data_IF_232098216032
#
_entry.id   IF_232098216032
#
_cell.length_a   1.000
_cell.length_b   1.000
_cell.length_c   1.000
_cell.angle_alpha   90.00
_cell.angle_beta   90.00
_cell.angle_gamma   90.00
#
_symmetry.space_group_name_H-M   'P 1'
#
loop_
_entity.id
_entity.type
_entity.pdbx_description
1 polymer ?
#
# COMPACT_ATOMS: atom_id res chain seq x y z
N UNK A 1 -38.07 -17.20 58.89
CA UNK A 1 -36.73 -17.13 59.42
C UNK A 1 -36.21 -17.95 58.46
N UNK A 2 -34.91 -16.82 57.55
CA UNK A 2 -35.02 -17.31 56.06
C UNK A 2 -33.68 -17.48 56.28
N UNK A 3 -33.12 -18.99 55.96
CA UNK A 3 -31.39 -18.92 56.63
C UNK A 3 -30.80 -18.47 54.82
N UNK A 4 -30.09 -17.70 54.43
CA UNK A 4 -29.04 -17.64 53.63
C UNK A 4 -28.45 -18.61 53.53
N UNK A 5 -28.25 -19.58 53.00
CA UNK A 5 -26.77 -20.45 52.61
C UNK A 5 -25.69 -19.57 52.37
N UNK A 6 -24.73 -19.17 52.53
CA UNK A 6 -23.27 -18.72 51.76
C UNK A 6 -22.65 -19.99 51.58
N UNK A 7 -22.30 -19.67 49.82
CA UNK A 7 -22.05 -20.79 49.08
C UNK A 7 -20.38 -20.12 49.57
N UNK A 8 -19.88 -21.39 49.82
CA UNK A 8 -18.55 -21.53 50.11
C UNK A 8 -17.88 -21.26 48.61
N UNK A 9 -16.94 -20.12 48.42
CA UNK A 9 -16.02 -19.54 47.26
C UNK A 9 -15.05 -21.20 47.16
N UNK A 10 -15.21 -21.90 46.38
CA UNK A 10 -14.02 -22.38 46.40
C UNK A 10 -12.73 -22.02 45.26
N UNK A 11 -11.22 -21.64 46.29
CA UNK A 11 -10.28 -20.89 45.39
C UNK A 11 -9.32 -21.98 44.63
N UNK A 12 -8.97 -21.12 43.66
CA UNK A 12 -8.05 -22.24 42.79
C UNK A 12 -6.94 -22.76 43.27
N UNK A 13 -6.46 -24.29 42.98
CA UNK A 13 -4.98 -24.45 43.22
C UNK A 13 -4.09 -23.72 43.12
N UNK A 14 -2.44 -23.55 43.63
CA UNK A 14 -1.29 -23.26 42.93
C UNK A 14 -1.32 -24.06 41.32
N UNK A 15 -1.27 -25.42 41.51
CA UNK A 15 -1.09 -26.54 40.21
C UNK A 15 -2.48 -26.43 39.05
N UNK A 16 -3.42 -26.13 39.54
CA UNK A 16 -4.98 -25.72 38.34
C UNK A 16 -4.03 -24.32 37.50
N UNK A 17 -3.33 -23.39 38.61
CA UNK A 17 -3.02 -21.90 37.70
C UNK A 17 -1.74 -21.95 36.94
N UNK A 18 -0.88 -23.57 37.42
CA UNK A 18 0.11 -23.64 36.70
C UNK A 18 -0.08 -24.36 35.33
N UNK A 19 -1.35 -25.00 35.67
CA UNK A 19 -1.26 -25.73 34.37
C UNK A 19 -2.31 -24.73 33.29
N UNK A 20 -3.26 -24.51 33.70
CA UNK A 20 -3.57 -22.97 32.79
C UNK A 20 -2.45 -22.28 32.46
N UNK A 21 -1.88 -22.04 32.62
CA UNK A 21 -0.44 -20.67 32.22
C UNK A 21 0.02 -21.87 31.33
N UNK A 22 0.27 -22.93 31.60
CA UNK A 22 1.31 -24.26 30.41
C UNK A 22 0.61 -24.02 29.46
N UNK A 23 -0.64 -24.30 29.68
CA UNK A 23 -2.00 -24.65 28.18
C UNK A 23 -1.79 -23.12 27.31
N UNK A 24 -2.02 -22.36 28.39
CA UNK A 24 -1.92 -20.49 27.20
C UNK A 24 -0.65 -20.42 26.90
N UNK A 25 0.26 -20.82 27.14
CA UNK A 25 1.72 -20.80 26.51
C UNK A 25 1.78 -21.27 25.54
N UNK A 26 1.63 -22.57 25.10
CA UNK A 26 1.20 -23.45 24.35
C UNK A 26 -0.12 -23.07 23.07
N UNK A 27 -0.69 -22.01 23.37
CA UNK A 27 -1.68 -21.89 22.02
C UNK A 27 -1.53 -20.22 21.71
N UNK A 28 -0.48 -19.67 22.76
CA UNK A 28 -0.02 -18.40 22.49
C UNK A 28 0.92 -18.84 21.53
N UNK A 29 2.09 -19.75 21.41
CA UNK A 29 3.28 -19.90 20.62
C UNK A 29 2.96 -19.94 19.25
N UNK A 30 1.26 -20.55 18.81
CA UNK A 30 0.55 -20.81 17.27
C UNK A 30 0.33 -19.20 17.41
N UNK A 31 -0.70 -18.92 18.17
CA UNK A 31 -1.79 -17.25 17.65
C UNK A 31 -0.56 -16.08 17.36
N UNK A 32 0.49 -16.09 17.50
CA UNK A 32 1.04 -14.83 17.62
C UNK A 32 1.36 -15.02 15.91
N UNK A 33 2.50 -15.89 15.13
CA UNK A 33 2.89 -15.63 13.98
C UNK A 33 1.63 -15.53 12.54
N UNK A 34 0.11 -17.01 13.48
CA UNK A 34 -0.81 -16.54 12.44
C UNK A 34 -1.57 -14.98 12.69
N UNK A 35 -1.13 -14.22 13.77
CA UNK A 35 -1.82 -13.02 13.82
C UNK A 35 -1.45 -12.18 13.03
N UNK A 36 0.02 -11.68 13.18
CA UNK A 36 1.32 -11.51 12.23
C UNK A 36 1.26 -10.90 10.80
N UNK A 37 0.98 -12.66 10.19
CA UNK A 37 0.55 -12.81 8.81
C UNK A 37 -1.10 -11.57 8.39
N UNK A 38 -1.63 -12.10 9.37
CA UNK A 38 -2.96 -11.85 9.19
C UNK A 38 -3.05 -10.19 9.04
N UNK A 39 -2.29 -9.73 10.12
CA UNK A 39 -2.47 -7.96 9.95
C UNK A 39 -1.27 -7.61 8.47
N UNK A 40 -0.56 -8.52 8.30
CA UNK A 40 0.33 -7.87 7.29
C UNK A 40 -0.90 -7.84 5.75
N UNK A 41 -1.65 -8.76 5.56
CA UNK A 41 -2.14 -9.11 4.76
C UNK A 41 -3.43 -7.90 4.56
N UNK A 42 -4.07 -7.35 5.82
CA UNK A 42 -4.78 -6.27 6.01
C UNK A 42 -4.10 -5.07 5.65
N UNK A 43 -2.96 -4.78 5.76
CA UNK A 43 -2.49 -3.59 5.97
C UNK A 43 -2.26 -3.59 3.80
N UNK A 44 -1.94 -4.81 3.79
CA UNK A 44 -1.75 -4.90 2.13
C UNK A 44 -3.29 -4.54 1.68
N UNK A 45 -3.96 -5.28 1.78
CA UNK A 45 -5.12 -4.83 1.18
C UNK A 45 -5.83 -3.80 1.28
N UNK A 46 -5.64 -3.03 2.49
CA UNK A 46 -6.19 -1.53 2.83
C UNK A 46 -5.03 -0.66 1.83
N UNK A 47 -3.78 -0.76 1.50
CA UNK A 47 -2.94 0.12 1.07
C UNK A 47 -3.68 0.16 -1.00
N UNK A 48 -3.67 -1.17 -1.23
CA UNK A 48 -4.87 -1.06 -2.82
C UNK A 48 -6.14 -0.81 -2.83
N UNK A 49 -6.73 -0.71 -1.32
CA UNK A 49 -7.74 -0.33 -1.83
C UNK A 49 -7.51 1.43 -1.85
N UNK A 50 -6.82 2.10 -0.64
CA UNK A 50 -6.59 3.66 -0.87
C UNK A 50 -5.71 4.31 -2.28
N UNK A 51 -5.28 2.97 -3.04
CA UNK A 51 -4.37 3.72 -4.36
C UNK A 51 -5.55 3.56 -5.50
N UNK A 52 -6.86 2.77 -4.77
CA UNK A 52 -7.96 2.63 -6.37
C UNK A 52 -9.01 3.63 -6.28
N UNK A 53 -9.02 3.80 -4.75
CA UNK A 53 -9.99 5.19 -4.39
C UNK A 53 -9.08 6.30 -4.94
N UNK A 54 -7.60 6.54 -4.48
CA UNK A 54 -7.21 7.67 -5.13
C UNK A 54 -7.19 7.97 -6.91
N UNK A 55 -6.50 6.78 -6.83
CA UNK A 55 -6.45 6.72 -8.77
C UNK A 55 -8.15 7.14 -9.45
N UNK A 56 -9.01 6.22 -9.00
CA UNK A 56 -10.43 6.52 -9.35
C UNK A 56 -10.29 8.21 -8.88
N UNK A 57 -10.34 8.86 -7.86
CA UNK A 57 -10.64 10.17 -7.30
C UNK A 57 -9.73 10.99 -8.27
N UNK A 58 -8.02 10.90 -9.13
CA UNK A 58 -7.48 11.44 -10.12
C UNK A 58 -8.11 11.49 -11.45
N UNK A 59 -8.89 10.29 -12.20
CA UNK A 59 -9.40 9.86 -13.38
C UNK A 59 -10.43 10.92 -13.34
N UNK A 60 -11.37 10.91 -12.19
CA UNK A 60 -12.94 11.61 -12.14
C UNK A 60 -12.62 12.97 -12.17
N UNK A 61 -11.01 13.97 -11.08
CA UNK A 61 -10.74 14.70 -11.40
C UNK A 61 -10.21 15.42 -12.83
N UNK A 62 -9.39 14.81 -13.96
CA UNK A 62 -9.15 14.82 -14.95
C UNK A 62 -10.01 15.38 -15.95
N UNK A 63 -11.18 14.39 -15.89
CA UNK A 63 -12.50 14.65 -16.21
C UNK A 63 -13.26 15.96 -16.27
N UNK A 64 -13.48 16.10 -14.76
CA UNK A 64 -14.07 17.49 -14.87
C UNK A 64 -13.25 18.76 -14.58
N UNK A 65 -11.84 18.67 -15.09
CA UNK A 65 -11.28 19.88 -14.83
C UNK A 65 -10.87 20.00 -16.47
N UNK A 66 -11.03 18.79 -17.20
CA UNK A 66 -10.79 18.95 -18.54
C UNK A 66 -9.73 18.92 -18.44
N UNK A 67 -8.40 18.29 -18.09
CA UNK A 67 -6.68 18.86 -17.70
C UNK A 67 -6.39 17.61 -17.69
N UNK A 68 -5.27 17.42 -17.72
CA UNK A 68 -4.68 16.29 -17.12
C UNK A 68 -4.16 16.10 -15.68
N UNK A 69 -4.09 15.05 -15.14
CA UNK A 69 -4.34 14.71 -13.77
C UNK A 69 -3.05 14.08 -13.54
N UNK A 70 -2.04 14.38 -12.58
CA UNK A 70 -1.29 13.05 -12.52
C UNK A 70 -0.89 12.82 -10.76
N UNK A 71 -0.43 11.24 -10.59
CA UNK A 71 -0.54 10.54 -9.57
C UNK A 71 1.26 10.35 -9.99
N UNK A 72 2.14 10.51 -8.94
CA UNK A 72 3.28 10.18 -8.78
C UNK A 72 3.72 9.89 -7.42
N UNK A 73 4.58 8.47 -7.22
CA UNK A 73 5.22 8.16 -6.38
C UNK A 73 5.76 9.26 -5.54
N UNK A 74 5.41 9.33 -4.17
CA UNK A 74 6.00 10.79 -3.40
C UNK A 74 7.56 10.85 -3.57
N UNK A 75 8.07 11.49 -3.37
CA UNK A 75 9.73 11.66 -3.35
C UNK A 75 10.18 12.47 -2.28
N UNK A 76 11.52 12.77 -1.60
CA UNK A 76 11.68 13.08 -0.49
C UNK A 76 11.25 12.83 0.98
N UNK A 77 11.80 14.02 1.87
CA UNK A 77 11.11 13.56 3.26
C UNK A 77 9.72 14.36 3.56
N UNK A 78 9.03 12.16 4.22
CA UNK A 78 7.65 12.19 4.19
C UNK A 78 7.09 13.46 5.12
N UNK A 79 7.31 13.97 5.26
CA UNK A 79 6.84 14.99 6.76
C UNK A 79 6.42 16.23 6.44
N UNK A 80 6.73 17.02 5.13
CA UNK A 80 7.03 18.18 4.57
C UNK A 80 5.92 18.73 3.43
N UNK A 81 5.66 17.51 2.80
CA UNK A 81 4.36 17.79 1.77
C UNK A 81 3.64 17.22 2.51
N UNK A 82 2.14 18.39 2.27
CA UNK A 82 0.80 18.17 2.94
C UNK A 82 0.26 19.30 2.08
N UNK A 83 -0.90 18.57 1.40
CA UNK A 83 -2.26 19.52 0.54
C UNK A 83 -2.56 20.51 0.76
N UNK A 84 -2.17 21.14 2.15
CA UNK A 84 -2.36 22.63 2.29
C UNK A 84 -1.09 23.62 2.03
N UNK A 85 0.09 22.90 2.02
CA UNK A 85 1.45 23.49 1.65
C UNK A 85 2.03 23.27 0.75
N UNK A 86 1.80 23.82 -0.57
CA UNK A 86 2.38 23.47 -1.86
C UNK A 86 4.10 23.66 -1.49
N UNK A 87 4.49 22.77 -1.01
CA UNK A 87 5.83 22.44 -0.35
C UNK A 87 6.45 22.47 -1.13
N UNK A 88 7.86 22.86 -1.24
CA UNK A 88 9.12 22.49 -2.28
C UNK A 88 9.13 21.14 -1.89
N UNK A 89 9.04 20.62 -0.66
CA UNK A 89 9.52 18.94 -0.38
C UNK A 89 8.28 18.13 -1.74
N UNK A 90 6.82 18.28 -1.69
CA UNK A 90 6.12 17.81 -2.94
C UNK A 90 6.31 17.72 -4.22
N UNK A 91 7.89 16.46 -4.63
CA UNK A 91 8.46 16.24 -5.45
C UNK A 91 7.88 14.98 -5.77
N UNK A 92 7.91 14.61 -6.94
CA UNK A 92 7.90 13.33 -7.57
C UNK A 92 8.75 12.09 -7.60
N UNK A 93 8.78 11.01 -7.20
CA UNK A 93 10.10 10.23 -7.10
C UNK A 93 10.43 9.41 -8.90
N UNK A 94 11.36 9.43 -9.24
CA UNK A 94 11.31 8.66 -10.40
C UNK A 94 12.02 7.09 -10.00
N UNK A 95 12.29 6.95 -8.58
CA UNK A 95 12.71 5.02 -8.52
C UNK A 95 11.43 4.98 -8.61
N UNK A 96 10.14 5.08 -8.51
CA UNK A 96 8.74 4.51 -8.73
C UNK A 96 8.47 3.80 -6.49
N UNK A 97 8.65 4.36 -6.07
CA UNK A 97 8.78 3.95 -4.56
C UNK A 97 7.52 4.14 -4.13
N UNK A 98 6.79 3.67 -4.48
CA UNK A 98 5.09 3.92 -4.32
C UNK A 98 4.77 3.98 -2.86
N UNK A 99 5.73 2.67 -2.33
CA UNK A 99 5.22 2.10 -0.86
C UNK A 99 5.59 3.83 0.05
N UNK A 100 6.45 4.97 -0.41
CA UNK A 100 6.64 6.19 0.63
C UNK A 100 5.80 7.12 0.44
N UNK A 101 4.16 6.49 -0.46
CA UNK A 101 3.11 7.12 -0.67
C UNK A 101 3.16 7.80 -2.03
N UNK A 102 1.84 8.90 -2.30
CA UNK A 102 2.26 9.70 -3.67
C UNK A 102 1.32 10.75 -3.68
N UNK A 103 1.66 11.11 -4.40
CA UNK A 103 0.87 12.70 -4.84
C UNK A 103 0.27 12.91 -5.92
N UNK A 104 -1.10 13.35 -5.74
CA UNK A 104 -1.77 13.44 -6.99
C UNK A 104 -2.08 15.05 -7.32
N UNK A 105 -1.92 15.41 -8.49
CA UNK A 105 -2.21 17.17 -9.12
C UNK A 105 -2.24 16.93 -10.35
N UNK A 106 -3.18 18.45 -10.24
CA UNK A 106 -3.40 19.07 -11.72
C UNK A 106 -2.36 19.64 -12.70
N UNK A 107 -1.42 18.89 -13.79
CA UNK A 107 -0.70 19.06 -14.35
C UNK A 107 -0.96 20.53 -15.14
N UNK A 108 -0.90 21.53 -15.25
CA UNK A 108 -1.36 22.76 -16.00
C UNK A 108 -0.53 23.56 -17.14
N UNK A 109 0.93 22.63 -16.94
CA UNK A 109 1.73 23.09 -17.93
C UNK A 109 2.18 21.97 -18.67
N UNK A 110 1.58 20.88 -18.60
CA UNK A 110 1.62 19.83 -19.49
C UNK A 110 3.24 19.36 -19.47
N UNK A 111 4.03 19.26 -18.42
CA UNK A 111 5.39 18.79 -17.97
C UNK A 111 5.37 17.16 -17.06
N UNK A 112 4.35 16.57 -16.64
CA UNK A 112 4.18 15.77 -15.96
C UNK A 112 4.94 15.63 -14.69
N UNK A 113 5.57 17.09 -13.87
CA UNK A 113 5.91 17.19 -12.53
C UNK A 113 5.43 18.16 -11.62
N UNK A 114 5.40 17.92 -10.84
CA UNK A 114 4.50 18.81 -9.42
C UNK A 114 6.35 19.70 -8.93
N UNK A 115 6.52 20.72 -9.24
CA UNK A 115 7.82 21.33 -8.39
C UNK A 115 7.25 22.39 -7.79
N UNK A 116 8.27 22.91 -6.98
CA UNK A 116 7.40 24.44 -6.05
C UNK A 116 7.44 25.48 -6.46
N UNK A 117 7.91 25.51 -7.76
CA UNK A 117 8.07 26.70 -9.11
C UNK A 117 6.88 26.28 -10.03
N UNK A 118 6.09 25.09 -10.21
CA UNK A 118 5.22 25.14 -11.51
C UNK A 118 3.68 25.77 -10.50
N UNK A 119 2.97 25.73 -11.32
CA UNK A 119 1.83 26.16 -11.35
C UNK A 119 0.94 25.39 -11.28
N UNK A 120 0.83 24.40 -11.11
CA UNK A 120 0.17 22.86 -11.24
C UNK A 120 -0.52 23.06 -9.67
N UNK A 121 -1.70 22.72 -9.57
CA UNK A 121 -2.50 22.15 -8.08
C UNK A 121 -2.81 20.91 -7.69
N UNK A 122 -2.10 21.00 -6.49
CA UNK A 122 -2.35 19.70 -5.72
C UNK A 122 -3.41 19.82 -5.55
N UNK A 123 -3.89 18.56 -5.74
CA UNK A 123 -5.20 17.90 -5.51
C UNK A 123 -4.93 16.92 -4.08
N UNK A 124 -3.91 15.95 -3.64
CA UNK A 124 -4.24 15.18 -2.96
C UNK A 124 -2.51 14.88 -2.44
N UNK A 125 -2.34 14.11 -1.31
CA UNK A 125 -1.23 13.71 -0.52
C UNK A 125 -1.83 12.20 0.18
N UNK A 126 -0.80 11.48 -0.24
CA UNK A 126 -1.48 9.85 0.53
C UNK A 126 0.25 9.81 1.44
N UNK A 127 -0.14 9.41 2.47
CA UNK A 127 0.94 9.10 3.22
C UNK A 127 2.05 7.56 2.78
N UNK A 128 3.05 7.81 3.42
CA UNK A 128 3.41 6.35 3.27
C UNK A 128 2.55 4.87 4.01
N UNK A 129 2.50 3.98 3.19
CA UNK A 129 2.05 2.47 3.27
C UNK A 129 2.98 2.13 4.58
N UNK A 130 1.79 1.09 5.13
CA UNK A 130 2.41 0.72 6.40
C UNK A 130 3.83 0.07 6.21
N UNK A 131 4.78 -0.26 6.99
CA UNK A 131 6.30 -1.04 6.98
C UNK A 131 5.73 -2.34 6.66
N UNK A 132 6.56 -2.93 5.86
CA UNK A 132 6.41 -4.40 5.70
C UNK A 132 5.99 -4.83 4.28
N UNK A 133 5.53 -3.24 3.44
CA UNK A 133 4.78 -3.41 2.11
C UNK A 133 5.63 -2.59 1.37
N UNK A 134 5.82 -3.78 0.52
CA UNK A 134 6.35 -2.85 -1.16
C UNK A 134 5.49 -2.68 -1.73
N UNK A 135 5.64 -1.56 -3.07
CA UNK A 135 4.39 -0.77 -3.72
C UNK A 135 5.32 -0.20 -5.13
N UNK A 136 5.22 -1.00 -6.23
CA UNK A 136 6.08 -0.60 -7.43
C UNK A 136 5.26 -0.77 -8.55
N UNK A 137 5.81 0.11 -9.49
CA UNK A 137 5.32 -0.38 -10.59
C UNK A 137 6.04 -0.82 -11.63
N UNK A 138 5.64 -1.84 -12.50
CA UNK A 138 6.72 -2.50 -13.32
C UNK A 138 7.16 -1.92 -14.33
N UNK A 139 6.83 -0.79 -14.95
CA UNK A 139 7.64 -0.13 -15.98
C UNK A 139 8.96 0.55 -15.44
N UNK A 140 8.88 0.76 -13.71
CA UNK A 140 10.00 1.69 -13.08
C UNK A 140 9.13 3.66 -13.10
N UNK A 141 8.58 3.95 -14.44
CA UNK A 141 7.86 4.95 -14.23
C UNK A 141 7.08 5.46 -12.81
N UNK A 142 7.97 6.48 -12.17
CA UNK A 142 7.14 7.40 -10.66
C UNK A 142 5.77 7.82 -11.02
N UNK A 143 5.31 7.45 -12.52
CA UNK A 143 3.85 8.50 -12.23
C UNK A 143 3.24 7.79 -13.66
N UNK A 144 1.87 8.12 -13.26
CA UNK A 144 0.60 7.77 -13.73
C UNK A 144 -0.13 8.87 -14.28
N UNK A 145 -0.51 9.45 -15.58
CA UNK A 145 -1.29 10.47 -15.96
C UNK A 145 -2.46 10.39 -16.26
N UNK A 146 -3.39 10.77 -16.08
CA UNK A 146 -5.06 10.62 -16.76
C UNK A 146 -5.25 11.87 -17.58
N UNK A 147 -5.70 12.01 -19.08
CA UNK A 147 -5.57 12.64 -19.77
C UNK A 147 -7.30 13.52 -19.26
N UNK A 148 -7.89 14.51 -20.03
CA UNK A 148 -9.15 14.91 -19.63
C UNK A 148 -10.52 14.31 -20.39
N UNK A 149 -10.23 13.18 -21.00
CA UNK A 149 -10.99 12.12 -20.97
C UNK A 149 -11.00 10.34 -19.75
N UNK A 150 -10.33 11.27 -19.05
CA UNK A 150 -10.11 10.16 -18.43
C UNK A 150 -9.26 8.99 -18.42
N UNK A 151 -8.48 8.43 -19.71
CA UNK A 151 -8.34 7.67 -20.03
C UNK A 151 -6.74 7.90 -19.88
N UNK A 152 -5.67 6.87 -19.94
CA UNK A 152 -4.04 7.05 -19.55
C UNK A 152 -3.43 7.98 -20.86
N UNK A 153 -2.64 8.71 -20.38
CA UNK A 153 -1.72 9.66 -20.92
C UNK A 153 -0.74 9.10 -21.37
N UNK A 154 -0.68 7.98 -21.32
CA UNK A 154 0.77 6.94 -21.27
C UNK A 154 0.55 5.45 -21.84
N UNK A 155 1.15 4.35 -21.38
CA UNK A 155 1.05 3.58 -21.59
C UNK A 155 -0.24 2.33 -20.23
N UNK A 156 -0.22 1.01 -20.62
CA UNK A 156 -0.65 0.13 -19.68
C UNK A 156 0.21 0.58 -18.25
N UNK A 157 -0.08 0.62 -17.12
CA UNK A 157 0.31 0.63 -16.25
C UNK A 157 0.24 -0.71 -15.69
N UNK A 158 1.12 -1.50 -14.84
CA UNK A 158 1.07 -2.32 -13.89
C UNK A 158 1.84 -2.04 -12.41
N UNK A 159 0.93 -2.04 -11.49
CA UNK A 159 1.55 -2.08 -10.34
C UNK A 159 1.33 -3.45 -9.09
N UNK A 160 2.89 -3.53 -8.57
CA UNK A 160 2.88 -4.71 -8.04
C UNK A 160 2.73 -4.62 -6.47
N UNK A 161 2.01 -4.47 -5.44
CA UNK A 161 2.22 -4.60 -3.83
C UNK A 161 2.66 -5.99 -3.37
N UNK A 162 3.95 -5.77 -3.19
CA UNK A 162 4.48 -7.62 -2.33
C UNK A 162 4.07 -6.72 -0.47
N UNK A 163 4.09 -7.84 -0.30
CA UNK A 163 4.45 -7.87 1.58
C UNK A 163 5.85 -8.55 2.04
N UNK A 164 6.82 -8.03 2.26
CA UNK A 164 7.77 -8.33 2.33
C UNK A 164 8.23 -8.78 3.99
N UNK A 165 8.13 -10.09 4.05
CA UNK A 165 9.18 -10.29 4.99
C UNK A 165 10.46 -10.65 5.13
N UNK A 166 11.03 -9.81 5.88
CA UNK A 166 12.44 -9.47 5.97
C UNK A 166 13.64 -10.77 5.45
N UNK A 167 14.14 -10.43 4.57
CA UNK A 167 15.56 -11.27 3.83
C UNK A 167 14.40 -12.56 2.96
N UNK A 168 13.45 -12.08 2.27
CA UNK A 168 13.02 -13.76 1.14
C UNK A 168 14.11 -13.51 -0.49
N UNK A 169 14.85 -13.79 -0.64
CA UNK A 169 15.35 -14.05 -1.81
C UNK A 169 14.44 -13.83 -2.86
N UNK A 170 14.35 -13.59 -4.22
CA UNK A 170 14.10 -13.50 -5.18
C UNK A 170 12.95 -14.34 -5.96
N UNK A 171 13.43 -15.63 -5.07
CA UNK A 171 12.27 -17.51 -5.30
C UNK A 171 11.77 -17.47 -4.34
N UNK A 172 11.30 -16.91 -3.55
CA UNK A 172 9.92 -16.81 -2.86
C UNK A 172 8.59 -16.94 -3.42
N UNK A 173 8.20 -18.21 -3.67
CA UNK A 173 6.97 -18.46 -4.48
C UNK A 173 5.92 -18.29 -2.92
N UNK A 174 5.92 -18.05 -2.09
CA UNK A 174 5.12 -17.60 -0.85
C UNK A 174 5.07 -15.98 -1.00
N UNK A 175 6.50 -15.21 -1.40
CA UNK A 175 6.05 -13.76 -1.70
C UNK A 175 5.33 -13.13 -2.75
N UNK A 176 5.68 -14.37 -3.67
CA UNK A 176 4.72 -14.15 -4.77
C UNK A 176 2.80 -14.61 -4.68
N UNK A 177 2.88 -15.29 -3.89
CA UNK A 177 1.34 -16.21 -3.91
C UNK A 177 0.35 -14.75 -3.23
N UNK A 178 1.06 -14.17 -2.36
CA UNK A 178 0.88 -13.08 -1.73
C UNK A 178 0.58 -11.65 -2.54
N UNK A 179 1.79 -11.56 -3.59
CA UNK A 179 1.11 -10.19 -3.63
C UNK A 179 0.08 -9.93 -4.59
N UNK A 180 -0.50 -8.75 -5.01
CA UNK A 180 -1.47 -7.99 -5.84
C UNK A 180 -0.88 -7.31 -6.96
N UNK A 181 -1.34 -7.56 -7.93
CA UNK A 181 -1.29 -6.64 -9.24
C UNK A 181 -2.80 -5.79 -8.96
N UNK A 182 -2.30 -4.55 -9.82
CA UNK A 182 -2.77 -3.70 -10.27
C UNK A 182 -3.27 -3.26 -11.41
N UNK A 183 -3.99 -3.67 -12.18
CA UNK A 183 -3.60 -3.13 -13.96
C UNK A 183 -4.54 -2.33 -14.12
N UNK A 184 -3.78 -0.73 -14.93
CA UNK A 184 -4.35 0.03 -15.27
C UNK A 184 -4.45 -0.21 -16.90
N UNK A 185 -5.68 -0.47 -17.56
CA UNK A 185 -5.91 -0.39 -18.67
C UNK A 185 -6.03 1.51 -19.43
N UNK A 186 -5.19 1.04 -20.93
CA UNK A 186 -5.77 2.82 -21.79
C UNK A 186 -6.70 3.52 -21.58
N UNK A 187 -7.94 3.21 -21.17
CA UNK A 187 -9.14 3.58 -20.76
C UNK A 187 -9.40 4.02 -19.44
N UNK A 188 -8.23 3.78 -18.51
CA UNK A 188 -7.96 4.47 -17.47
C UNK A 188 -8.64 3.59 -16.05
N UNK A 189 -9.06 2.37 -16.78
CA UNK A 189 -10.02 1.37 -15.77
C UNK A 189 -8.57 0.49 -15.02
N UNK A 190 -8.60 0.63 -13.45
CA UNK A 190 -8.18 -0.29 -12.80
C UNK A 190 -8.55 -1.30 -12.77
N UNK A 191 -7.88 -2.58 -12.77
CA UNK A 191 -8.09 -4.00 -12.21
C UNK A 191 -7.06 -4.61 -11.34
N UNK A 192 -7.97 -5.21 -10.29
CA UNK A 192 -7.04 -5.89 -9.13
C UNK A 192 -7.31 -7.54 -9.39
N UNK A 193 -5.64 -8.10 -9.66
CA UNK A 193 -5.45 -9.29 -10.07
C UNK A 193 -4.57 -9.90 -8.66
N UNK A 194 -4.80 -11.18 -8.50
CA UNK A 194 -3.95 -12.37 -7.64
C UNK A 194 -2.54 -12.41 -8.66
N UNK A 195 -1.92 -12.32 -7.72
CA UNK A 195 -0.19 -13.26 -8.77
C UNK A 195 -1.05 -14.96 -9.26
N UNK A 196 -0.91 -14.71 -10.58
CA UNK A 196 -0.74 -16.00 -11.44
C UNK A 196 0.52 -16.52 -11.52
N UNK A 197 0.48 -17.97 -10.76
CA UNK A 197 2.14 -18.71 -10.47
C UNK A 197 2.43 -18.54 -12.04
N UNK A 198 2.66 -17.40 -12.75
CA UNK A 198 4.04 -17.40 -14.00
C UNK A 198 5.23 -17.54 -13.67
N UNK A 199 6.46 -18.22 -13.78
CA UNK A 199 7.55 -18.08 -13.32
C UNK A 199 8.10 -17.43 -14.28
N UNK A 200 8.61 -16.05 -13.92
CA UNK A 200 8.97 -14.55 -15.04
C UNK A 200 9.02 -13.86 -14.74
N UNK A 201 7.58 -13.19 -14.90
CA UNK A 201 6.85 -12.13 -14.75
C UNK A 201 7.04 -11.47 -13.52
N UNK A 202 6.65 -11.76 -12.85
CA UNK A 202 6.08 -11.56 -11.53
C UNK A 202 6.88 -10.89 -10.25
N UNK A 203 8.50 -12.20 -10.10
CA UNK A 203 9.63 -11.79 -9.67
C UNK A 203 10.26 -10.44 -9.42
N UNK A 204 10.25 -9.97 -10.73
CA UNK A 204 10.81 -8.60 -11.57
C UNK A 204 10.23 -7.46 -10.41
N UNK A 205 9.01 -7.16 -10.59
CA UNK A 205 8.06 -6.20 -10.24
C UNK A 205 7.84 -6.14 -8.27
N UNK A 206 8.21 -7.35 -7.62
CA UNK A 206 8.03 -7.49 -6.27
C UNK A 206 10.24 -7.14 -5.97
N UNK A 207 10.77 -7.52 -7.10
CA UNK A 207 12.48 -7.05 -6.76
C UNK A 207 12.95 -5.93 -7.78
N UNK A 208 13.05 -4.92 -7.22
CA UNK A 208 13.85 -3.89 -8.03
C UNK A 208 15.21 -3.89 -6.91
N UNK A 209 16.18 -4.13 -7.73
CA UNK A 209 17.40 -4.18 -7.03
C UNK A 209 17.54 -2.76 -6.05
N UNK A 210 18.05 -2.16 -5.31
CA UNK A 210 18.57 -1.04 -5.27
C UNK A 210 19.69 -0.92 -6.19
N UNK A 211 19.51 0.08 -6.73
CA UNK A 211 21.28 0.76 -7.81
C UNK A 211 21.74 1.61 -6.58
N UNK A 212 22.81 0.72 -6.89
CA UNK A 212 24.52 1.07 -6.45
C UNK A 212 24.72 2.36 -6.92
#
# INVERSE_FOLDING_TARGET
MTIVRSRAGGGFTLVELLVAIAMLAIVVSFAVPAYSDFVMRKRASSGINDFLVDLNAARSEATRQRRNVVMCARGGAAETCDATTQSAACICDDQGQWENGWITFVDINGDGALSAASIDALLGVHPALASGVRFREASGDGSIAFNSRGALAGTVSRFALCINDDAGTQDDEDVLARARFVDVALTGRAVVSRAQASPGSASSACYVSPSS
#
